data_IF_767711910711
#
_entry.id   IF_767711910711
#
_cell.length_a   1.000
_cell.length_b   1.000
_cell.length_c   1.000
_cell.angle_alpha   90.00
_cell.angle_beta   90.00
_cell.angle_gamma   90.00
#
_symmetry.space_group_name_H-M   'P 1'
#
loop_
_entity.id
_entity.type
_entity.pdbx_description
1 polymer ?
#
# COMPACT_ATOMS: atom_id res chain seq x y z
N UNK A 1 -7.50 -26.94 -16.90
CA UNK A 1 -8.72 -27.62 -15.82
C UNK A 1 -9.94 -26.69 -15.91
N UNK A 2 -10.89 -27.12 -16.30
CA UNK A 2 -12.11 -25.96 -16.46
C UNK A 2 -12.16 -25.13 -14.94
N UNK A 3 -11.73 -23.82 -14.77
CA UNK A 3 -11.97 -22.82 -13.76
C UNK A 3 -12.96 -23.39 -12.99
N UNK A 4 -14.19 -23.49 -13.66
CA UNK A 4 -15.66 -23.13 -13.12
C UNK A 4 -16.01 -24.75 -11.95
N UNK A 5 -14.85 -25.97 -12.70
CA UNK A 5 -15.26 -27.14 -12.07
C UNK A 5 -13.87 -27.05 -10.77
N UNK A 6 -12.80 -26.67 -10.50
CA UNK A 6 -12.24 -26.61 -9.84
C UNK A 6 -12.55 -25.15 -8.37
N UNK A 7 -13.40 -24.05 -9.19
CA UNK A 7 -14.46 -23.53 -8.22
C UNK A 7 -15.21 -24.43 -7.35
N UNK A 8 -16.32 -25.17 -7.92
CA UNK A 8 -17.18 -25.77 -7.26
C UNK A 8 -16.71 -26.95 -6.30
N UNK A 9 -15.85 -27.69 -6.95
CA UNK A 9 -14.95 -28.88 -6.19
C UNK A 9 -14.51 -28.11 -4.99
N UNK A 10 -13.53 -27.10 -4.94
CA UNK A 10 -13.23 -26.48 -3.74
C UNK A 10 -14.43 -25.88 -2.63
N UNK A 11 -15.14 -25.71 -3.04
CA UNK A 11 -16.74 -25.24 -2.42
C UNK A 11 -17.35 -26.20 -1.70
N UNK A 12 -17.10 -27.23 -2.74
CA UNK A 12 -18.04 -29.03 -1.96
C UNK A 12 -16.79 -29.18 -1.08
N UNK A 13 -15.58 -29.11 -1.01
CA UNK A 13 -14.46 -29.52 -0.33
C UNK A 13 -14.67 -28.91 1.28
N UNK A 14 -14.37 -27.76 1.35
CA UNK A 14 -14.76 -26.57 2.66
C UNK A 14 -16.15 -26.92 2.83
N UNK A 15 -17.10 -27.14 2.17
CA UNK A 15 -18.47 -27.73 2.92
C UNK A 15 -18.33 -28.82 3.65
N UNK A 16 -17.68 -29.86 3.10
CA UNK A 16 -17.57 -31.32 3.45
C UNK A 16 -16.50 -31.42 4.90
N UNK A 17 -15.33 -31.11 4.62
CA UNK A 17 -14.29 -31.13 5.94
C UNK A 17 -13.80 -29.20 6.53
N UNK A 18 -14.92 -28.45 6.30
CA UNK A 18 -14.63 -26.96 6.63
C UNK A 18 -13.58 -26.41 6.79
N UNK A 19 -12.81 -26.99 5.56
CA UNK A 19 -11.61 -26.37 5.18
C UNK A 19 -10.69 -26.98 3.79
N UNK A 20 -9.88 -26.87 3.03
CA UNK A 20 -9.29 -27.22 1.50
C UNK A 20 -8.17 -26.90 1.24
N UNK A 21 -7.29 -27.54 1.01
CA UNK A 21 -5.69 -27.42 0.30
C UNK A 21 -5.83 -27.53 -0.96
N UNK A 22 -4.84 -26.26 -1.40
CA UNK A 22 -4.59 -25.91 -3.21
C UNK A 22 -2.73 -25.49 -3.24
N UNK A 23 -2.80 -26.15 -4.37
CA UNK A 23 -1.43 -25.33 -4.83
C UNK A 23 -1.43 -23.98 -4.93
N UNK A 24 -0.59 -22.49 -5.02
CA UNK A 24 -0.26 -21.31 -5.49
C UNK A 24 -0.41 -21.32 -6.83
N UNK A 25 -0.78 -20.56 -8.19
CA UNK A 25 0.06 -20.73 -9.42
C UNK A 25 -0.07 -19.44 -9.61
N UNK A 26 1.30 -19.12 -10.11
CA UNK A 26 1.81 -17.44 -10.42
C UNK A 26 2.50 -16.66 -9.14
N UNK A 27 2.68 -15.54 -9.82
CA UNK A 27 3.90 -14.53 -8.74
C UNK A 27 2.90 -13.39 -8.26
N UNK A 28 1.68 -13.48 -8.54
CA UNK A 28 0.89 -12.21 -7.77
C UNK A 28 0.70 -12.16 -6.75
N UNK A 29 1.13 -13.14 -5.89
CA UNK A 29 1.22 -12.78 -4.39
C UNK A 29 2.60 -13.02 -4.21
N UNK A 30 3.69 -12.95 -4.91
CA UNK A 30 5.29 -12.48 -3.88
C UNK A 30 5.50 -11.10 -3.62
N UNK A 31 6.22 -11.23 -2.54
CA UNK A 31 6.58 -12.11 -1.81
C UNK A 31 6.24 -13.29 -0.87
N UNK A 32 4.62 -12.79 -0.32
CA UNK A 32 4.00 -13.43 1.14
C UNK A 32 3.29 -14.88 0.67
N UNK A 33 3.53 -14.98 -1.16
CA UNK A 33 3.08 -16.37 -1.40
C UNK A 33 3.49 -16.62 -2.56
N UNK A 34 4.57 -17.69 -2.85
CA UNK A 34 4.92 -18.46 -3.79
C UNK A 34 4.63 -19.34 -5.10
N UNK A 35 5.06 -19.17 -6.31
CA UNK A 35 4.38 -20.31 -7.37
C UNK A 35 4.91 -21.75 -6.74
N UNK A 36 3.48 -22.83 -6.34
CA UNK A 36 3.98 -23.93 -6.30
C UNK A 36 4.06 -23.95 -4.04
N UNK A 37 3.20 -22.96 -3.78
CA UNK A 37 3.08 -22.99 -1.77
C UNK A 37 1.74 -23.70 -1.90
N UNK A 38 1.54 -24.19 -1.20
CA UNK A 38 0.01 -25.07 -0.28
C UNK A 38 -0.43 -23.99 0.71
N UNK A 39 -1.88 -23.89 0.29
CA UNK A 39 -2.23 -23.03 1.07
C UNK A 39 -3.67 -23.86 1.84
N UNK A 40 -3.77 -23.82 2.76
CA UNK A 40 -5.38 -24.11 3.24
C UNK A 40 -6.24 -23.01 3.64
N UNK A 41 -7.24 -23.26 2.96
CA UNK A 41 -8.57 -22.07 2.86
C UNK A 41 -9.59 -22.42 3.90
N UNK A 42 -10.21 -21.82 4.48
CA UNK A 42 -11.73 -21.71 5.25
C UNK A 42 -12.04 -20.55 5.00
N UNK A 43 -13.89 -21.26 5.04
CA UNK A 43 -14.90 -19.83 5.08
C UNK A 43 -14.59 -19.21 6.45
N UNK A 44 -15.31 -18.41 6.33
CA UNK A 44 -15.08 -17.11 7.03
C UNK A 44 -16.54 -16.20 7.65
N UNK A 45 -17.15 -15.58 8.18
CA UNK A 45 -18.20 -15.30 8.29
C UNK A 45 -18.10 -13.61 7.68
N UNK A 46 -16.88 -13.04 8.52
CA UNK A 46 -16.56 -11.77 8.06
C UNK A 46 -15.00 -12.19 7.42
N UNK A 47 -14.64 -11.07 6.60
CA UNK A 47 -13.47 -11.00 5.77
C UNK A 47 -12.43 -9.61 6.21
N UNK A 48 -10.95 -9.16 6.84
CA UNK A 48 -11.31 -7.90 7.12
C UNK A 48 -9.95 -7.98 6.27
N UNK A 49 -9.60 -6.32 6.13
CA UNK A 49 -8.26 -5.74 5.43
C UNK A 49 -7.19 -6.46 5.75
N UNK A 50 -6.37 -7.19 5.33
CA UNK A 50 -4.81 -7.75 5.06
C UNK A 50 -5.51 -9.21 5.15
N UNK A 51 -6.63 -9.62 5.18
CA UNK A 51 -6.73 -11.01 4.87
C UNK A 51 -6.90 -11.94 3.45
N UNK A 52 -6.00 -12.71 3.45
CA UNK A 52 -6.07 -13.34 1.61
C UNK A 52 -7.20 -14.26 1.32
N UNK A 53 -7.86 -13.79 -0.01
CA UNK A 53 -8.92 -14.08 0.03
C UNK A 53 -8.53 -15.56 -1.20
N UNK A 54 -9.78 -16.27 -1.32
CA UNK A 54 -9.66 -17.22 -2.73
C UNK A 54 -11.24 -16.65 -3.07
N UNK A 55 -11.24 -16.49 -4.70
CA UNK A 55 -12.08 -15.66 -5.29
C UNK A 55 -12.05 -16.42 -6.45
N UNK A 56 -13.72 -17.12 -6.96
CA UNK A 56 -13.64 -16.71 -8.45
C UNK A 56 -13.99 -15.29 -9.26
N UNK A 57 -13.16 -15.08 -10.42
CA UNK A 57 -13.14 -13.28 -10.64
C UNK A 57 -13.35 -13.86 -11.90
N UNK A 58 -14.33 -12.98 -12.49
CA UNK A 58 -14.89 -13.41 -14.00
C UNK A 58 -14.28 -14.47 -14.94
N UNK A 59 -13.54 -14.16 -16.23
CA UNK A 59 -13.28 -14.95 -17.35
C UNK A 59 -11.73 -15.68 -16.83
N UNK A 60 -11.33 -14.71 -15.58
CA UNK A 60 -10.08 -14.93 -15.27
C UNK A 60 -9.89 -16.49 -14.17
N UNK A 61 -10.65 -16.81 -13.83
CA UNK A 61 -11.28 -17.83 -13.05
C UNK A 61 -11.38 -17.60 -11.35
N UNK A 62 -10.21 -18.89 -10.82
CA UNK A 62 -9.83 -18.68 -9.53
C UNK A 62 -8.24 -17.68 -9.39
N UNK A 63 -8.48 -16.46 -8.29
CA UNK A 63 -7.40 -15.49 -7.83
C UNK A 63 -7.27 -15.97 -6.33
N UNK A 64 -6.03 -15.75 -6.08
CA UNK A 64 -5.37 -15.49 -4.87
C UNK A 64 -4.69 -14.02 -4.29
N UNK A 65 -5.54 -13.40 -3.71
CA UNK A 65 -5.23 -11.92 -3.50
C UNK A 65 -5.85 -11.61 -2.19
N UNK A 66 -4.70 -10.04 -1.82
CA UNK A 66 -5.27 -9.87 -0.34
C UNK A 66 -6.52 -8.53 -0.43
N UNK A 67 -6.94 -8.71 0.46
CA UNK A 67 -8.42 -7.88 0.91
C UNK A 67 -7.59 -6.82 1.60
N UNK A 68 -7.89 -5.24 0.91
CA UNK A 68 -7.47 -4.07 1.16
C UNK A 68 -8.77 -3.03 1.81
N UNK A 69 -10.04 -3.49 1.38
CA UNK A 69 -11.09 -2.49 1.91
C UNK A 69 -12.30 -3.36 1.50
N UNK A 70 -13.36 -2.73 2.33
CA UNK A 70 -14.74 -3.54 2.01
C UNK A 70 -14.90 -1.94 2.06
N UNK A 71 -16.41 -1.97 0.92
CA UNK A 71 -17.16 -0.71 0.75
C UNK A 71 -18.57 -1.39 -0.13
N UNK A 72 -19.89 -0.57 0.03
CA UNK A 72 -20.80 -0.67 0.01
C UNK A 72 -21.09 -2.44 -1.03
N UNK A 73 -21.01 -3.66 0.29
CA UNK A 73 -21.07 -4.67 -0.07
C UNK A 73 -19.93 -5.39 -0.83
N UNK A 74 -19.65 -4.66 -1.20
CA UNK A 74 -18.37 -5.24 -2.19
C UNK A 74 -16.57 -5.53 -1.74
N UNK A 75 -15.53 -5.99 -1.52
CA UNK A 75 -14.32 -6.59 -1.20
C UNK A 75 -13.55 -6.13 -2.38
N UNK A 76 -12.51 -5.41 -1.87
CA UNK A 76 -11.88 -4.73 -3.09
C UNK A 76 -10.21 -5.89 -2.44
N UNK A 77 -9.93 -6.67 -3.63
CA UNK A 77 -8.72 -7.33 -3.41
C UNK A 77 -7.59 -6.78 -4.19
N UNK A 78 -6.59 -7.29 -4.25
CA UNK A 78 -5.26 -6.85 -5.08
C UNK A 78 -4.02 -7.32 -4.16
N UNK A 79 -3.17 -8.28 -5.54
CA UNK A 79 -2.14 -8.92 -5.79
C UNK A 79 -1.17 -8.30 -5.11
N UNK A 80 -0.24 -8.97 -4.31
CA UNK A 80 0.88 -8.04 -3.43
C UNK A 80 1.77 -7.75 -4.77
N UNK A 81 1.88 -8.80 -5.65
CA UNK A 81 2.38 -7.92 -6.72
C UNK A 81 2.06 -7.61 -7.95
N UNK A 82 0.67 -7.78 -7.76
CA UNK A 82 -0.38 -7.18 -9.15
C UNK A 82 -0.54 -5.47 -8.63
N UNK A 83 -0.47 -4.58 -9.87
CA UNK A 83 -1.25 -3.36 -10.01
C UNK A 83 -2.85 -2.89 -10.23
N UNK A 84 -3.73 -3.92 -10.60
CA UNK A 84 -4.91 -4.08 -10.40
C UNK A 84 -6.04 -4.35 -9.22
N UNK A 85 -6.84 -3.58 -8.91
CA UNK A 85 -7.40 -4.00 -7.61
C UNK A 85 -8.74 -4.47 -8.48
N UNK A 86 -9.53 -5.81 -7.90
CA UNK A 86 -10.39 -6.42 -8.47
C UNK A 86 -11.81 -6.03 -6.83
N UNK A 87 -12.36 -6.22 -8.05
CA UNK A 87 -13.88 -5.71 -6.87
C UNK A 87 -14.77 -6.74 -7.25
N UNK A 88 -14.79 -7.67 -5.96
CA UNK A 88 -15.96 -8.80 -5.69
C UNK A 88 -16.74 -8.63 -5.25
N UNK A 89 -18.10 -9.85 -5.30
CA UNK A 89 -18.98 -9.75 -3.92
C UNK A 89 -18.78 -11.12 -2.84
N UNK A 90 -19.98 -11.05 -1.95
CA UNK A 90 -19.36 -12.18 -0.79
C UNK A 90 -19.93 -13.54 -1.72
N UNK A 91 -20.28 -13.74 -2.52
CA UNK A 91 -20.86 -15.12 -3.18
C UNK A 91 -19.95 -15.66 -4.02
N UNK A 92 -18.69 -14.38 -4.31
CA UNK A 92 -17.28 -14.87 -5.26
C UNK A 92 -16.50 -15.44 -4.38
N UNK A 93 -16.51 -15.38 -3.54
CA UNK A 93 -15.63 -15.76 -2.29
C UNK A 93 -15.60 -17.21 -1.87
N UNK A 94 -14.61 -17.47 -2.30
CA UNK A 94 -14.58 -19.40 -1.32
C UNK A 94 -14.14 -19.93 -0.20
N UNK A 95 -13.41 -18.72 0.44
CA UNK A 95 -12.51 -18.28 1.57
C UNK A 95 -11.14 -17.76 1.93
N UNK A 96 -10.73 -17.95 3.04
CA UNK A 96 -9.35 -16.96 2.95
C UNK A 96 -8.41 -17.97 3.59
N UNK A 97 -7.43 -17.84 3.48
CA UNK A 97 -6.33 -18.53 3.39
C UNK A 97 -5.99 -18.41 4.74
N UNK A 98 -5.43 -19.40 5.70
CA UNK A 98 -5.26 -19.57 7.43
C UNK A 98 -4.20 -20.34 7.59
N UNK A 99 -3.03 -21.33 6.54
CA UNK A 99 -2.19 -21.61 6.87
C UNK A 99 -1.56 -21.26 5.13
N UNK A 100 -0.23 -21.21 5.46
CA UNK A 100 1.06 -21.24 4.34
C UNK A 100 2.20 -22.61 4.66
N UNK A 101 2.35 -23.43 3.69
CA UNK A 101 2.88 -24.74 4.04
C UNK A 101 2.95 -25.41 5.25
N UNK A 102 1.77 -25.43 5.76
CA UNK A 102 1.65 -25.80 7.10
C UNK A 102 1.36 -24.93 8.19
N UNK A 103 2.16 -23.57 8.01
CA UNK A 103 2.52 -22.41 9.35
C UNK A 103 1.40 -21.08 9.30
N UNK A 104 1.10 -20.98 10.51
CA UNK A 104 0.48 -19.27 10.20
C UNK A 104 0.92 -18.47 9.01
N UNK A 105 -0.11 -17.69 8.83
CA UNK A 105 0.39 -16.19 7.39
C UNK A 105 0.97 -15.30 9.19
N UNK A 106 2.16 -14.77 8.15
CA UNK A 106 2.54 -13.86 8.88
C UNK A 106 1.30 -12.37 8.80
N UNK A 107 1.33 -12.04 9.96
CA UNK A 107 0.41 -10.64 9.91
C UNK A 107 0.46 -9.49 9.02
N UNK A 108 -0.48 -9.31 8.16
CA UNK A 108 -0.53 -8.08 7.48
C UNK A 108 -0.28 -7.04 7.66
N UNK A 109 0.24 -5.85 8.15
CA UNK A 109 0.57 -4.68 8.38
C UNK A 109 -0.09 -3.21 7.82
N UNK A 110 -0.90 -2.78 8.51
CA UNK A 110 -1.29 -1.42 8.01
C UNK A 110 -0.81 -0.75 7.07
N UNK A 111 0.64 -0.40 7.15
CA UNK A 111 1.53 -0.15 6.24
C UNK A 111 1.11 -1.05 4.89
N UNK A 112 1.56 -2.26 5.27
CA UNK A 112 1.16 -2.98 3.55
C UNK A 112 0.01 -2.94 2.71
N UNK A 113 -1.00 -2.56 3.69
CA UNK A 113 -2.27 -2.26 2.77
C UNK A 113 -2.66 -0.88 2.50
N UNK A 114 -2.28 0.35 3.17
CA UNK A 114 -1.92 1.62 2.84
C UNK A 114 -1.00 1.93 1.60
N UNK A 115 0.32 1.22 1.31
CA UNK A 115 1.01 1.19 -0.01
C UNK A 115 0.60 0.29 -1.07
N UNK A 116 -0.45 -1.36 -0.57
CA UNK A 116 -0.88 -1.32 -1.98
C UNK A 116 -1.77 -0.89 -2.32
N UNK A 117 -2.60 -0.25 -1.64
CA UNK A 117 -3.59 0.69 -2.27
C UNK A 117 -2.78 1.88 -2.78
N UNK A 118 -1.52 2.73 -2.12
CA UNK A 118 -1.03 3.39 -3.13
C UNK A 118 -0.59 3.39 -4.56
N UNK A 119 -0.27 1.98 -4.89
CA UNK A 119 0.41 1.80 -5.73
C UNK A 119 -0.89 1.59 -6.91
N UNK A 120 -2.16 1.17 -6.48
CA UNK A 120 -2.97 1.23 -7.73
C UNK A 120 -3.22 2.09 -8.32
N UNK A 121 -3.26 3.42 -6.79
CA UNK A 121 -3.69 4.53 -7.32
C UNK A 121 -2.74 5.26 -8.35
N UNK A 122 -1.26 5.22 -7.84
CA UNK A 122 -0.04 5.03 -8.90
C UNK A 122 -0.32 4.66 -10.46
N UNK A 123 -0.93 3.76 -9.89
CA UNK A 123 -1.45 2.38 -11.45
C UNK A 123 -2.18 3.10 -12.51
N UNK A 124 -3.27 3.83 -12.11
CA UNK A 124 -4.03 4.87 -12.96
C UNK A 124 -3.68 6.34 -12.88
N UNK A 125 -2.72 6.78 -12.08
CA UNK A 125 -2.20 7.85 -12.49
C UNK A 125 -1.34 7.65 -13.74
N UNK A 126 -0.55 6.79 -13.92
CA UNK A 126 0.04 6.20 -15.16
C UNK A 126 -0.65 5.63 -16.16
N UNK A 127 -1.95 5.81 -16.35
CA UNK A 127 -3.10 5.44 -17.49
C UNK A 127 -2.45 3.65 -17.15
N UNK A 128 -2.76 2.86 -16.36
CA UNK A 128 -2.05 1.81 -16.51
C UNK A 128 -0.91 0.69 -17.24
N UNK A 129 -0.15 2.11 -17.11
CA UNK A 129 1.51 1.86 -17.74
C UNK A 129 2.08 0.92 -16.83
N UNK A 130 2.38 -0.46 -16.38
CA UNK A 130 3.11 -0.98 -15.72
C UNK A 130 4.72 -0.64 -15.44
N UNK A 131 5.23 -0.50 -16.67
CA UNK A 131 6.40 0.14 -16.60
C UNK A 131 6.78 1.54 -15.42
N UNK A 132 6.08 2.17 -16.05
CA UNK A 132 5.94 3.78 -14.81
C UNK A 132 5.52 3.52 -13.78
N UNK A 133 4.56 2.72 -13.62
CA UNK A 133 4.33 2.72 -12.30
C UNK A 133 5.67 1.77 -11.36
N UNK A 134 6.21 0.61 -12.19
CA UNK A 134 7.43 0.07 -11.24
C UNK A 134 8.35 0.95 -11.22
N UNK A 135 8.67 2.52 -11.91
CA UNK A 135 9.55 3.80 -11.85
C UNK A 135 9.22 4.44 -10.66
N UNK A 136 8.04 4.36 -10.13
CA UNK A 136 7.76 5.17 -9.20
C UNK A 136 8.14 5.21 -7.89
N UNK A 137 8.36 6.17 -7.00
CA UNK A 137 8.82 6.23 -5.79
C UNK A 137 7.42 5.27 -5.02
N UNK A 138 6.47 5.30 -5.01
CA UNK A 138 5.35 4.50 -4.40
C UNK A 138 5.61 2.99 -4.66
N UNK A 139 6.01 2.60 -5.77
CA UNK A 139 6.07 1.38 -5.84
C UNK A 139 7.56 1.02 -4.96
N UNK A 140 8.77 1.97 -5.23
CA UNK A 140 9.78 1.61 -4.63
C UNK A 140 9.58 1.06 -2.83
N UNK A 141 9.19 2.53 -2.39
CA UNK A 141 8.68 2.36 -1.01
C UNK A 141 7.85 1.08 -0.69
N UNK A 142 6.98 0.81 -1.58
CA UNK A 142 6.22 -0.79 -1.63
C UNK A 142 6.51 -1.87 -1.30
N UNK A 143 7.90 -2.02 -1.95
CA UNK A 143 8.57 -2.91 -1.97
C UNK A 143 10.05 -3.15 -1.08
N UNK A 144 10.24 -2.29 -0.83
CA UNK A 144 10.65 -2.41 0.56
C UNK A 144 9.73 -2.75 1.65
N UNK A 145 8.80 -1.76 1.81
CA UNK A 145 7.76 -2.29 2.65
C UNK A 145 7.27 -4.00 3.15
N UNK A 146 6.72 -4.44 1.53
CA UNK A 146 6.65 -6.08 1.21
C UNK A 146 7.19 -7.02 1.63
N UNK A 147 8.75 -6.44 1.54
CA UNK A 147 9.96 -7.15 1.66
C UNK A 147 10.09 -7.00 3.71
N UNK A 148 9.55 -6.75 4.70
CA UNK A 148 9.92 -6.81 5.65
C UNK A 148 11.18 -5.96 6.27
N UNK A 149 11.64 -4.62 5.31
CA UNK A 149 12.80 -3.76 4.99
C UNK A 149 11.99 -2.85 5.96
N UNK A 150 11.41 -2.30 6.59
CA UNK A 150 10.53 -1.58 7.31
C UNK A 150 11.36 -0.51 8.75
N UNK A 151 11.65 -1.40 9.30
CA UNK A 151 12.52 -1.25 10.87
C UNK A 151 13.76 0.18 10.17
N UNK A 152 13.60 0.16 9.46
CA UNK A 152 14.20 1.15 9.54
C UNK A 152 13.72 2.32 7.75
N UNK A 153 12.97 2.47 8.01
CA UNK A 153 12.44 3.39 6.93
C UNK A 153 11.23 4.34 7.88
N UNK A 154 11.64 5.24 7.65
CA UNK A 154 11.10 6.42 8.08
C UNK A 154 10.29 6.49 7.19
N UNK A 155 8.84 6.85 7.27
CA UNK A 155 8.25 7.80 6.08
C UNK A 155 7.40 9.51 6.51
N UNK A 156 7.68 10.23 5.31
CA UNK A 156 6.99 11.28 5.77
C UNK A 156 5.61 11.55 4.98
N UNK A 157 4.87 12.41 5.18
CA UNK A 157 3.89 12.70 4.43
C UNK A 157 3.41 14.10 4.91
N UNK A 158 2.98 14.98 4.47
CA UNK A 158 2.25 16.46 4.64
C UNK A 158 0.73 15.83 5.28
N UNK A 159 0.08 16.51 6.10
CA UNK A 159 -0.77 16.17 6.85
C UNK A 159 -1.68 16.77 6.10
N UNK A 160 -2.72 16.38 5.29
CA UNK A 160 -3.97 16.81 4.94
C UNK A 160 -5.61 17.41 5.88
N UNK A 161 -4.80 17.47 7.48
CA UNK A 161 -5.84 17.93 8.06
C UNK A 161 -5.67 19.18 8.15
N UNK A 162 -4.38 19.82 7.88
CA UNK A 162 -4.09 21.23 8.35
C UNK A 162 -4.55 21.83 7.18
N UNK A 163 -5.07 23.40 6.74
CA UNK A 163 -5.20 23.87 6.40
C UNK A 163 -4.23 24.71 5.65
N UNK A 164 -3.59 24.72 4.14
CA UNK A 164 -2.27 25.57 3.83
C UNK A 164 -2.91 26.72 2.90
N UNK A 165 -2.35 27.77 3.20
CA UNK A 165 -2.71 29.17 2.83
C UNK A 165 -1.13 29.79 2.32
N UNK A 166 -1.12 29.78 0.95
CA UNK A 166 0.21 30.36 0.21
C UNK A 166 -0.11 31.87 -0.28
N UNK A 167 0.07 32.44 0.50
CA UNK A 167 0.25 34.20 0.20
C UNK A 167 1.13 34.57 -0.99
N UNK A 168 2.61 33.84 -1.46
CA UNK A 168 2.83 34.47 -2.59
C UNK A 168 3.86 33.05 -2.74
N UNK A 169 4.53 33.02 -3.94
CA UNK A 169 5.67 31.94 -4.58
C UNK A 169 6.45 32.03 -3.00
N UNK A 170 7.00 32.70 -2.09
CA UNK A 170 8.07 32.08 -0.99
C UNK A 170 7.65 32.96 0.52
N UNK A 171 6.37 32.52 0.58
CA UNK A 171 6.00 32.22 1.83
C UNK A 171 4.42 31.19 1.85
N UNK A 172 4.25 30.28 2.99
CA UNK A 172 3.27 29.76 2.74
C UNK A 172 3.02 29.63 4.72
N UNK A 173 1.45 30.13 4.55
CA UNK A 173 1.23 29.93 6.33
C UNK A 173 0.25 28.68 6.38
N UNK A 174 0.62 27.63 7.51
CA UNK A 174 -0.06 26.44 8.20
C UNK A 174 -1.03 26.45 8.99
N UNK A 175 -1.91 26.12 9.25
CA UNK A 175 -2.93 26.61 10.08
C UNK A 175 -3.44 25.22 11.00
N UNK A 176 -3.10 25.20 11.61
CA UNK A 176 -3.70 23.99 12.46
C UNK A 176 -5.06 24.08 13.14
N UNK A 177 -5.99 23.29 12.29
CA UNK A 177 -7.68 23.83 12.85
C UNK A 177 -7.99 23.19 14.30
N UNK A 178 -6.99 22.39 14.83
CA UNK A 178 -7.69 21.95 15.88
C UNK A 178 -7.67 22.59 17.41
N UNK A 179 -6.11 23.10 16.66
CA UNK A 179 -5.46 23.42 17.95
C UNK A 179 -5.15 25.34 18.04
N UNK A 180 -5.81 25.87 16.95
CA UNK A 180 -5.89 26.85 16.27
C UNK A 180 -4.09 27.74 15.85
N UNK A 181 -2.95 27.38 16.01
CA UNK A 181 -1.68 27.37 15.79
C UNK A 181 -1.50 27.82 14.34
N UNK A 182 -0.83 28.57 14.01
CA UNK A 182 -0.38 29.08 12.47
C UNK A 182 1.42 29.07 12.78
N UNK A 183 1.72 28.27 11.63
CA UNK A 183 3.07 28.00 10.98
C UNK A 183 3.69 28.38 10.24
N UNK A 184 4.62 28.78 9.92
CA UNK A 184 5.05 30.03 8.37
C UNK A 184 6.12 29.19 8.09
N UNK A 185 6.31 28.88 6.39
CA UNK A 185 7.76 28.76 6.21
C UNK A 185 7.83 29.39 4.62
N UNK A 186 9.39 28.86 4.25
CA UNK A 186 9.92 29.94 3.31
C UNK A 186 9.74 28.87 1.94
N UNK A 187 10.22 29.20 1.26
CA UNK A 187 10.26 28.76 -0.31
C UNK A 187 11.04 27.68 0.06
N UNK A 188 12.11 27.04 0.34
CA UNK A 188 12.67 25.78 0.59
C UNK A 188 11.14 25.21 1.42
N UNK A 189 10.93 25.55 2.59
CA UNK A 189 9.75 24.50 2.96
C UNK A 189 8.50 24.15 2.51
N UNK A 190 8.36 25.41 1.54
CA UNK A 190 7.18 25.35 0.81
C UNK A 190 7.54 23.79 -0.60
N UNK A 191 8.89 24.14 -1.19
CA UNK A 191 9.31 22.61 -1.94
C UNK A 191 9.22 21.45 -1.18
N UNK A 192 9.73 21.28 -0.25
CA UNK A 192 9.84 20.00 1.06
C UNK A 192 8.55 19.83 0.88
N UNK A 193 7.58 20.86 1.48
CA UNK A 193 6.21 19.85 1.92
C UNK A 193 5.75 19.76 0.59
N UNK A 194 5.71 20.55 -0.74
CA UNK A 194 4.53 19.62 -1.65
C UNK A 194 5.24 18.33 -1.81
N UNK A 195 6.60 18.32 -2.53
CA UNK A 195 6.90 16.83 -2.45
C UNK A 195 6.96 15.70 -1.32
N UNK A 196 6.52 16.26 -0.46
CA UNK A 196 5.47 15.30 0.73
C UNK A 196 3.98 14.80 0.76
N UNK A 197 3.64 15.98 -0.57
CA UNK A 197 2.02 15.47 -0.62
C UNK A 197 1.91 14.43 -1.13
N UNK A 198 2.99 13.12 -1.59
CA UNK A 198 2.87 11.73 -1.68
C UNK A 198 4.13 11.20 -0.13
N UNK A 199 3.67 9.93 -0.04
CA UNK A 199 4.53 9.26 1.18
C UNK A 199 5.86 9.43 0.46
N UNK A 200 6.92 9.65 0.91
CA UNK A 200 8.44 9.38 0.99
C UNK A 200 9.49 9.20 2.32
N UNK A 201 10.60 8.55 1.97
CA UNK A 201 11.48 8.07 3.04
C UNK A 201 12.64 9.35 2.72
N UNK A 202 13.34 9.77 3.42
CA UNK A 202 14.17 10.66 3.35
C UNK A 202 15.37 10.51 2.57
N UNK A 203 15.40 9.36 2.29
CA UNK A 203 16.29 9.37 1.11
C UNK A 203 15.98 9.48 -0.19
N UNK A 204 14.85 9.51 -0.66
CA UNK A 204 14.06 9.74 -1.85
C UNK A 204 13.56 11.66 -1.93
N UNK A 205 13.68 11.79 -0.65
CA UNK A 205 13.10 13.18 -0.31
C UNK A 205 14.32 14.09 -1.33
N UNK A 206 15.58 13.67 -0.53
CA UNK A 206 16.87 14.64 -0.50
C UNK A 206 17.24 14.01 -1.75
N UNK A 207 16.85 12.76 -3.00
CA UNK A 207 17.26 12.49 -4.46
C UNK A 207 16.48 13.45 -5.12
N UNK A 208 15.41 14.24 -4.95
CA UNK A 208 14.22 14.93 -5.65
C UNK A 208 14.94 16.55 -4.94
N UNK A 209 15.18 16.62 -3.98
CA UNK A 209 15.64 18.40 -3.88
C UNK A 209 16.98 18.39 -4.20
N UNK A 210 17.94 17.37 -4.32
CA UNK A 210 19.58 17.85 -5.31
C UNK A 210 19.11 17.74 -6.59
N UNK A 211 18.09 16.93 -7.61
CA UNK A 211 17.46 17.34 -8.40
C UNK A 211 17.05 19.00 -8.45
N UNK A 212 16.60 19.54 -7.81
CA UNK A 212 15.33 20.52 -7.63
C UNK A 212 16.84 21.97 -7.49
N UNK A 213 17.31 21.80 -6.30
CA UNK A 213 18.82 22.62 -5.92
C UNK A 213 19.96 22.45 -6.77
N UNK A 214 20.37 21.26 -7.27
CA UNK A 214 21.58 21.31 -8.05
C UNK A 214 22.07 21.00 -6.84
N UNK A 215 22.36 20.24 -6.07
CA UNK A 215 23.47 20.30 -4.98
C UNK A 215 23.34 18.37 -4.48
N UNK A 216 24.41 18.12 -3.49
CA UNK A 216 24.63 17.14 -3.11
C UNK A 216 24.05 16.83 -1.81
N UNK A 217 23.90 15.00 -1.54
CA UNK A 217 22.68 14.94 -0.51
C UNK A 217 23.14 15.32 0.62
N UNK A 218 24.65 15.68 1.10
CA UNK A 218 25.43 15.64 2.05
C UNK A 218 25.67 17.30 2.04
N UNK A 219 25.18 18.10 1.15
CA UNK A 219 25.02 19.23 1.46
C UNK A 219 24.06 19.48 2.02
N UNK A 220 23.17 18.93 2.11
CA UNK A 220 21.42 19.43 2.36
C UNK A 220 20.39 18.38 3.57
N UNK A 221 21.33 17.09 3.63
CA UNK A 221 20.63 16.01 4.80
C UNK A 221 20.53 16.65 5.96
N UNK A 222 21.36 17.28 6.47
CA UNK A 222 21.03 17.72 7.91
C UNK A 222 20.24 18.73 8.00
N UNK A 223 20.39 19.96 7.02
CA UNK A 223 19.08 20.97 6.90
C UNK A 223 17.48 20.34 7.05
N UNK A 224 17.63 19.31 6.12
CA UNK A 224 16.26 18.96 6.09
C UNK A 224 15.77 17.54 6.75
N UNK A 225 17.01 16.74 7.94
CA UNK A 225 16.12 16.50 8.68
C UNK A 225 16.24 16.85 10.06
N UNK A 226 16.79 18.45 9.79
CA UNK A 226 16.06 19.30 11.07
C UNK A 226 14.94 19.96 10.59
N UNK A 227 14.84 19.86 9.52
CA UNK A 227 13.15 20.59 9.07
C UNK A 227 12.12 19.38 9.43
N UNK A 228 12.43 18.58 8.69
CA UNK A 228 11.35 17.35 9.24
C UNK A 228 11.01 16.98 10.07
N UNK A 229 12.05 16.92 11.47
CA UNK A 229 11.59 16.81 12.98
C UNK A 229 11.23 18.05 13.46
N UNK A 230 11.11 19.48 12.92
CA UNK A 230 10.71 20.68 13.32
C UNK A 230 9.05 20.54 12.77
N UNK A 231 8.98 20.18 11.71
CA UNK A 231 7.57 19.73 10.85
C UNK A 231 6.66 18.95 11.20
N UNK A 232 7.09 17.63 12.11
CA UNK A 232 6.59 16.52 12.42
C UNK A 232 5.91 16.48 13.91
N UNK A 233 6.91 17.58 14.95
CA UNK A 233 7.05 18.26 16.23
C UNK A 233 5.29 19.15 15.99
N UNK A 234 5.58 20.21 14.93
CA UNK A 234 3.80 20.64 14.58
C UNK A 234 3.14 20.33 13.92
N UNK A 235 3.10 18.97 13.73
CA UNK A 235 2.13 18.09 13.02
C UNK A 235 1.70 18.10 11.66
N UNK A 236 2.19 18.95 11.29
CA UNK A 236 2.39 19.59 9.61
C UNK A 236 2.78 18.61 8.61
N UNK A 237 3.66 17.51 9.13
CA UNK A 237 4.06 16.33 8.48
C UNK A 237 3.54 14.77 9.31
N UNK A 238 3.34 14.54 9.06
CA UNK A 238 3.20 12.88 9.62
C UNK A 238 4.65 12.20 9.20
N UNK A 239 5.12 11.36 10.09
CA UNK A 239 5.68 10.20 10.42
C UNK A 239 5.25 9.12 10.73
N UNK A 240 5.28 7.79 9.87
CA UNK A 240 5.01 6.58 9.97
C UNK A 240 5.96 5.78 9.26
#
# INVERSE_FOLDING_TARGET
MNNDLMYKLLKAQIKASGQAEISVVGVSMNPNLFDGDRITVSPCENYIPGDILIFNYKQEGLLVHRLLYSKDEKYFCKGDNSFRLEDITKEQIVGKVVLVNGNKLVPCTDRILQFSYLVNREFVKCRYDTAKTKQSDIYQLYQKVILGKEDDIMIYKKNETMDYIQSDETSLAVFDPDTGDTHFFDETGIDILDLLSEPRDLDSLLEKLCEIYSVTKEDIQADVEEFLADAVSKKVVEEK
#
